data_IF_529266326983
#
_entry.id   IF_529266326983
#
_cell.length_a   1.000
_cell.length_b   1.000
_cell.length_c   1.000
_cell.angle_alpha   90.00
_cell.angle_beta   90.00
_cell.angle_gamma   90.00
#
_symmetry.space_group_name_H-M   'P 1'
#
loop_
_entity.id
_entity.type
_entity.pdbx_description
1 polymer ?
#
# COMPACT_ATOMS: atom_id res chain seq x y z
N UNK A 1 -10.40 -20.24 -6.33
CA UNK A 1 -11.01 -19.32 -6.23
C UNK A 1 -10.30 -18.09 -7.07
N UNK A 2 -10.97 -17.47 -7.78
CA UNK A 2 -9.99 -16.91 -9.21
C UNK A 2 -9.80 -15.29 -8.04
N UNK A 3 -8.30 -15.49 -8.04
CA UNK A 3 -7.62 -14.08 -8.10
C UNK A 3 -8.08 -12.78 -8.45
N UNK A 4 -8.89 -11.59 -7.99
CA UNK A 4 -9.00 -10.83 -8.90
C UNK A 4 -7.79 -9.72 -8.91
N UNK A 5 -7.04 -9.65 -9.46
CA UNK A 5 -5.61 -8.62 -9.32
C UNK A 5 -5.98 -7.26 -8.96
N UNK A 6 -5.60 -6.45 -8.89
CA UNK A 6 -5.82 -4.69 -8.73
C UNK A 6 -6.02 -4.38 -10.53
N UNK A 7 -7.10 -3.73 -10.13
CA UNK A 7 -7.67 -3.25 -12.09
C UNK A 7 -6.43 -2.26 -12.61
N UNK A 8 -6.13 -2.68 -13.54
CA UNK A 8 -5.40 -1.54 -14.63
C UNK A 8 -5.79 -0.51 -13.64
N UNK A 9 -6.80 0.32 -14.26
CA UNK A 9 -6.88 1.56 -13.76
C UNK A 9 -6.36 2.10 -12.34
N UNK A 10 -6.45 0.90 -11.36
CA UNK A 10 -5.48 1.64 -9.96
C UNK A 10 -4.02 1.47 -9.82
N UNK A 11 -3.77 0.66 -10.90
CA UNK A 11 -2.43 0.53 -11.47
C UNK A 11 -1.65 2.07 -12.38
N UNK A 12 -2.52 2.09 -13.15
CA UNK A 12 -1.63 4.02 -13.60
C UNK A 12 -2.29 4.75 -13.10
N UNK A 13 -3.19 5.13 -12.47
CA UNK A 13 -3.66 6.22 -11.31
C UNK A 13 -2.61 6.00 -10.42
N UNK A 14 -1.90 4.77 -9.80
CA UNK A 14 -0.58 4.66 -8.50
C UNK A 14 0.85 5.33 -9.63
N UNK A 15 0.88 4.97 -10.54
CA UNK A 15 2.13 5.42 -11.39
C UNK A 15 1.45 7.37 -11.43
N UNK A 16 1.05 7.74 -11.08
CA UNK A 16 0.45 9.52 -11.13
C UNK A 16 0.36 9.91 -10.09
N UNK A 17 1.87 10.97 -10.18
CA UNK A 17 1.90 12.09 -8.77
C UNK A 17 0.68 12.63 -8.19
N UNK A 18 0.22 12.68 -9.08
CA UNK A 18 -1.35 13.69 -8.99
C UNK A 18 -2.35 12.67 -8.48
N UNK A 19 -2.13 11.76 -8.82
CA UNK A 19 -3.58 10.67 -7.97
C UNK A 19 -2.86 10.96 -6.50
N UNK A 20 -1.82 10.73 -6.24
CA UNK A 20 -1.24 10.90 -4.48
C UNK A 20 -1.39 11.92 -4.17
N UNK A 21 -0.81 13.18 -4.45
CA UNK A 21 -1.44 14.81 -3.94
C UNK A 21 -2.70 15.02 -4.16
N UNK A 22 -3.45 14.30 -4.84
CA UNK A 22 -5.18 14.58 -4.46
C UNK A 22 -5.58 13.72 -3.26
N UNK A 23 -4.79 12.59 -3.06
CA UNK A 23 -5.25 11.80 -2.01
C UNK A 23 -5.15 12.28 -0.84
N UNK A 24 -4.34 12.75 -0.79
CA UNK A 24 -3.20 13.39 0.61
C UNK A 24 -3.41 14.73 1.00
N UNK A 25 -3.46 15.75 -0.46
CA UNK A 25 -3.41 17.15 0.08
C UNK A 25 -4.75 17.69 -0.19
N UNK A 26 -5.04 18.56 0.37
CA UNK A 26 -6.58 18.91 1.26
C UNK A 26 -6.76 20.06 -0.47
N UNK A 27 -6.54 19.81 -1.03
CA UNK A 27 -7.37 20.89 -1.50
C UNK A 27 -8.27 20.21 -2.93
N UNK A 28 -8.62 19.51 -2.65
CA UNK A 28 -9.85 18.81 -3.42
C UNK A 28 -10.16 18.31 -4.89
N UNK A 29 -10.71 17.76 -5.67
CA UNK A 29 -11.26 17.68 -6.64
C UNK A 29 -10.00 17.89 -7.69
N UNK A 30 -9.61 16.13 -8.34
CA UNK A 30 -8.52 16.38 -9.83
C UNK A 30 -9.16 17.21 -10.99
N UNK A 31 -9.13 18.31 -11.09
CA UNK A 31 -9.40 18.60 -12.91
C UNK A 31 -10.08 18.00 -14.22
N UNK A 32 -11.00 17.56 -14.21
CA UNK A 32 -11.07 16.59 -15.41
C UNK A 32 -11.18 15.47 -15.09
N UNK A 33 -11.29 14.41 -14.01
CA UNK A 33 -11.16 13.20 -13.89
C UNK A 33 -11.40 12.51 -14.85
N UNK A 34 -10.73 11.38 -15.56
CA UNK A 34 -10.82 10.51 -16.32
C UNK A 34 -10.28 9.13 -15.90
N UNK A 35 -11.07 7.80 -14.81
CA UNK A 35 -11.96 7.99 -14.66
C UNK A 35 -12.78 8.91 -13.62
N UNK A 36 -14.31 9.50 -13.04
CA UNK A 36 -14.62 10.11 -12.44
C UNK A 36 -14.89 9.74 -11.29
N UNK A 37 -14.66 8.59 -10.92
CA UNK A 37 -14.98 7.26 -9.75
C UNK A 37 -14.28 5.59 -9.77
N UNK A 38 -13.35 5.82 -9.08
CA UNK A 38 -12.67 4.41 -9.02
C UNK A 38 -13.11 3.46 -7.70
N UNK A 39 -13.46 2.23 -8.32
CA UNK A 39 -13.61 1.05 -7.25
C UNK A 39 -12.15 0.09 -6.83
N UNK A 40 -12.26 0.14 -6.19
CA UNK A 40 -10.74 -0.79 -5.64
C UNK A 40 -11.30 -2.05 -5.05
N UNK A 41 -11.21 -3.02 -5.30
CA UNK A 41 -11.71 -4.52 -5.00
C UNK A 41 -10.48 -5.13 -4.06
N UNK A 42 -10.00 -5.39 -3.15
CA UNK A 42 -9.07 -5.90 -2.37
C UNK A 42 -9.11 -7.41 -2.12
N UNK A 43 -9.05 -7.97 -2.77
CA UNK A 43 -9.79 -9.66 -1.60
C UNK A 43 -8.90 -9.92 -0.52
N UNK A 44 -8.56 -10.09 0.47
CA UNK A 44 -8.49 -10.42 1.43
C UNK A 44 -8.32 -12.06 1.34
N UNK A 45 -9.01 -13.05 2.18
CA UNK A 45 -8.66 -14.21 2.37
C UNK A 45 -10.72 -15.00 2.81
N UNK A 46 -10.60 -15.93 2.42
CA UNK A 46 -12.02 -17.17 2.52
C UNK A 46 -13.19 -16.35 1.79
N UNK A 47 -13.12 -15.82 0.99
CA UNK A 47 -14.10 -14.78 0.21
C UNK A 47 -14.10 -13.32 0.69
N UNK A 48 -13.54 -12.87 1.93
CA UNK A 48 -13.81 -11.54 3.41
C UNK A 48 -12.79 -10.81 1.86
N UNK A 49 -13.16 -9.44 1.57
CA UNK A 49 -12.36 -8.60 0.91
C UNK A 49 -12.97 -7.24 1.54
N UNK A 50 -11.78 -6.45 0.81
CA UNK A 50 -11.86 -4.70 1.37
C UNK A 50 -12.32 -4.24 0.04
N UNK A 51 -13.16 -3.56 0.35
CA UNK A 51 -13.52 -2.54 -0.52
C UNK A 51 -13.79 -0.92 -0.65
N UNK A 52 -12.50 0.02 -1.45
CA UNK A 52 -12.22 1.02 -1.58
C UNK A 52 -13.15 1.91 -2.67
N UNK A 53 -13.92 2.75 -2.46
CA UNK A 53 -14.45 3.61 -3.51
C UNK A 53 -14.17 5.04 -3.33
N UNK A 54 -13.20 5.77 -4.45
CA UNK A 54 -12.72 6.61 -4.42
C UNK A 54 -13.81 7.32 -5.54
N UNK A 55 -14.23 8.68 -5.12
CA UNK A 55 -14.51 9.93 -5.84
C UNK A 55 -13.55 11.02 -6.37
N UNK A 56 -12.71 10.63 -7.32
CA UNK A 56 -11.84 11.80 -7.81
C UNK A 56 -12.61 13.24 -8.05
N UNK A 57 -13.58 13.76 -8.36
CA UNK A 57 -14.23 14.61 -8.55
C UNK A 57 -14.53 15.49 -7.19
N UNK A 58 -14.68 14.65 -6.11
CA UNK A 58 -14.80 15.29 -4.89
C UNK A 58 -13.94 15.01 -3.75
N UNK A 59 -13.13 14.14 -4.28
CA UNK A 59 -11.73 13.65 -3.27
C UNK A 59 -12.43 12.33 -1.81
N UNK A 60 -13.41 12.30 -1.79
CA UNK A 60 -14.20 11.23 -1.02
C UNK A 60 -13.61 9.88 -1.44
N UNK A 61 -13.46 9.39 -0.41
CA UNK A 61 -13.09 8.43 0.01
C UNK A 61 -14.25 7.18 0.89
N UNK A 62 -14.45 6.03 0.49
CA UNK A 62 -15.32 5.35 1.35
C UNK A 62 -14.97 3.60 1.29
N UNK A 63 -14.57 3.07 3.01
CA UNK A 63 -13.68 2.04 2.81
C UNK A 63 -15.39 1.27 3.15
N UNK A 64 -15.31 0.01 2.85
CA UNK A 64 -16.67 -1.51 2.78
C UNK A 64 -15.72 -2.30 2.90
N UNK A 65 -16.41 -3.14 3.62
CA UNK A 65 -16.04 -4.71 4.50
C UNK A 65 -16.81 -5.38 3.11
N UNK A 66 -16.45 -6.88 2.32
CA UNK A 66 -17.13 -7.18 1.12
C UNK A 66 -17.10 -8.49 2.44
N UNK A 67 -18.03 -9.37 2.45
CA UNK A 67 -18.30 -10.36 3.36
C UNK A 67 -18.61 -11.41 1.77
N UNK A 68 -18.29 -12.95 2.09
CA UNK A 68 -18.17 -13.95 1.07
C UNK A 68 -19.72 -14.47 0.37
N UNK A 69 -21.02 -13.84 1.30
CA UNK A 69 -21.85 -14.37 0.34
C UNK A 69 -23.26 -12.62 0.47
N UNK A 70 -22.34 -11.66 0.32
CA UNK A 70 -22.51 -10.27 0.37
C UNK A 70 -22.07 -9.53 -0.90
N UNK A 71 -23.03 -9.24 -2.23
CA UNK A 71 -22.29 -8.26 -3.62
C UNK A 71 -22.23 -7.09 -2.94
N UNK A 72 -22.92 -6.71 -1.69
CA UNK A 72 -22.60 -4.96 -1.28
C UNK A 72 -21.45 -5.29 -0.09
N UNK A 73 -21.25 -4.19 -0.41
CA UNK A 73 -20.01 -4.27 0.56
C UNK A 73 -20.65 -3.23 1.96
N UNK A 74 -20.55 -3.44 2.89
CA UNK A 74 -21.09 -2.90 4.30
C UNK A 74 -20.00 -2.12 4.56
N UNK A 75 -20.17 -0.72 4.91
CA UNK A 75 -19.28 0.43 5.15
C UNK A 75 -19.10 0.09 5.99
N UNK A 76 -17.22 0.28 6.23
CA UNK A 76 -16.85 0.92 7.51
C UNK A 76 -16.33 1.87 8.09
N UNK A 77 -16.17 2.91 6.90
CA UNK A 77 -15.67 4.74 7.13
C UNK A 77 -16.09 5.42 5.85
N UNK A 78 -15.61 6.38 5.91
CA UNK A 78 -15.70 7.61 5.11
C UNK A 78 -14.45 8.68 5.40
N UNK A 79 -14.12 8.99 4.39
CA UNK A 79 -12.94 10.33 4.37
C UNK A 79 -13.45 11.20 3.72
N UNK A 80 -13.25 12.48 3.38
CA UNK A 80 -12.56 13.49 2.08
C UNK A 80 -12.22 14.75 2.85
N UNK A 81 -11.71 15.59 1.67
CA UNK A 81 -10.92 16.74 1.93
C UNK A 81 -11.26 17.95 3.46
N UNK A 82 -10.25 18.08 3.88
CA UNK A 82 -10.59 18.55 5.24
C UNK A 82 -11.78 17.98 6.37
N UNK A 83 -12.07 16.77 6.30
CA UNK A 83 -12.74 15.73 7.05
C UNK A 83 -11.81 14.91 8.20
N UNK A 84 -12.30 14.72 9.19
CA UNK A 84 -11.75 13.72 10.26
C UNK A 84 -11.60 12.45 9.80
N UNK A 85 -10.15 12.13 10.44
CA UNK A 85 -10.12 10.53 9.69
C UNK A 85 -10.72 9.18 10.56
N UNK A 86 -11.83 8.59 10.02
CA UNK A 86 -12.65 7.26 10.45
C UNK A 86 -11.86 6.22 10.75
N UNK A 87 -11.72 6.04 12.07
CA UNK A 87 -10.88 4.82 12.77
C UNK A 87 -11.46 3.30 12.97
N UNK A 88 -11.50 3.23 11.21
CA UNK A 88 -12.25 2.06 10.89
C UNK A 88 -11.65 1.15 10.96
N UNK A 89 -10.27 1.24 10.65
CA UNK A 89 -9.09 -0.48 11.10
C UNK A 89 -8.58 0.21 12.06
N UNK A 90 -7.51 -0.74 12.83
CA UNK A 90 -6.47 -0.45 13.25
C UNK A 90 -5.57 -0.80 13.22
N UNK A 91 -4.02 -0.17 13.52
CA UNK A 91 -3.05 -0.30 12.17
C UNK A 91 -2.77 -1.93 11.79
N UNK A 92 -2.66 -2.72 13.17
CA UNK A 92 -2.38 -3.86 12.44
C UNK A 92 -3.06 -4.81 12.10
N UNK A 93 -4.12 -3.95 12.03
CA UNK A 93 -5.70 -4.59 11.03
C UNK A 93 -5.11 -4.51 9.65
N UNK A 94 -5.23 -2.87 9.44
CA UNK A 94 -4.54 -2.72 7.70
C UNK A 94 -3.35 -3.55 7.53
N UNK A 95 -2.50 -3.52 8.15
CA UNK A 95 -1.05 -4.58 7.66
C UNK A 95 -1.13 -5.80 7.38
N UNK A 96 -2.14 -6.26 8.55
CA UNK A 96 -2.34 -8.26 8.37
C UNK A 96 -2.60 -8.12 6.85
N UNK A 97 -4.12 -7.19 6.65
CA UNK A 97 -4.78 -7.57 5.32
C UNK A 97 -3.66 -6.93 4.27
N UNK A 98 -3.02 -5.96 4.25
CA UNK A 98 -1.87 -5.55 3.06
C UNK A 98 -0.87 -6.90 2.57
N UNK A 99 -0.43 -7.24 3.68
CA UNK A 99 0.44 -8.21 3.40
C UNK A 99 -0.57 -9.56 2.55
N UNK A 100 -1.64 -10.32 3.33
CA UNK A 100 -2.39 -11.05 2.56
C UNK A 100 -2.74 -10.28 1.69
N UNK A 101 -3.56 -9.83 0.67
CA UNK A 101 -3.24 -9.29 -0.27
C UNK A 101 -2.38 -9.19 -1.29
N UNK A 102 -1.25 -8.60 -0.92
CA UNK A 102 -0.14 -8.38 -1.38
C UNK A 102 0.08 -9.84 -2.11
N UNK A 103 0.39 -11.20 -1.26
CA UNK A 103 0.59 -12.36 -1.30
C UNK A 103 -0.36 -13.35 -2.16
N UNK A 104 -1.93 -13.14 -1.83
CA UNK A 104 -2.53 -13.34 -2.96
C UNK A 104 -2.80 -12.32 -4.06
N UNK A 105 -2.33 -11.22 -4.52
CA UNK A 105 -2.26 -10.72 -6.07
C UNK A 105 -0.47 -10.70 -6.38
N UNK A 106 -0.43 -11.43 -7.68
CA UNK A 106 1.22 -11.81 -7.93
C UNK A 106 1.38 -10.43 -8.92
N UNK A 107 0.39 -9.23 -8.96
CA UNK A 107 0.55 -8.38 -9.44
C UNK A 107 1.28 -7.46 -8.24
N UNK A 108 1.00 -7.20 -7.25
CA UNK A 108 1.76 -6.60 -5.99
C UNK A 108 2.85 -6.60 -5.73
N UNK A 109 4.04 -6.16 -6.02
CA UNK A 109 5.11 -6.98 -5.60
C UNK A 109 5.23 -6.84 -3.84
N UNK A 110 4.55 -5.67 -2.75
CA UNK A 110 4.46 -5.65 -2.11
C UNK A 110 3.20 -4.83 -1.21
N UNK A 111 3.02 -5.23 0.02
CA UNK A 111 2.19 -4.75 0.68
C UNK A 111 2.13 -3.03 0.35
N UNK A 112 2.98 -2.55 0.03
CA UNK A 112 2.76 -0.95 0.76
C UNK A 112 1.63 -0.27 -0.32
N UNK A 113 1.40 -0.75 -1.47
CA UNK A 113 0.28 0.16 -2.57
C UNK A 113 -1.04 0.19 -1.71
N UNK A 114 -1.73 -0.86 -0.83
CA UNK A 114 -2.55 -1.47 0.10
C UNK A 114 -2.47 -0.61 1.47
N UNK A 115 -1.30 -0.65 1.92
CA UNK A 115 -0.80 0.64 3.19
C UNK A 115 -1.32 1.88 2.89
N UNK A 116 -0.79 2.23 1.76
CA UNK A 116 -0.79 3.85 0.86
C UNK A 116 -2.02 3.95 1.13
N UNK A 117 -2.59 3.22 0.41
CA UNK A 117 -4.45 3.67 -0.03
C UNK A 117 -5.16 3.89 1.38
N UNK A 118 -4.65 2.71 2.18
CA UNK A 118 -5.72 2.42 3.12
C UNK A 118 -5.09 2.91 4.86
N UNK A 119 -4.35 3.53 4.83
CA UNK A 119 -3.88 4.80 5.84
C UNK A 119 -4.94 5.97 6.11
N UNK A 120 -5.58 6.07 5.62
CA UNK A 120 -6.37 7.18 6.05
C UNK A 120 -7.59 6.53 7.11
N UNK A 121 -7.68 5.34 6.76
CA UNK A 121 -8.60 4.69 7.77
C UNK A 121 -8.15 4.31 8.76
N UNK A 122 -6.90 3.60 8.60
CA UNK A 122 -5.89 3.19 9.93
C UNK A 122 -5.49 4.27 10.66
N UNK A 123 -6.11 5.52 11.09
CA UNK A 123 -5.75 6.34 12.11
C UNK A 123 -5.12 5.96 13.21
N UNK A 124 -3.11 6.28 14.01
CA UNK A 124 -2.81 5.89 15.20
C UNK A 124 -3.68 5.82 16.46
N UNK A 125 -3.37 5.04 17.07
CA UNK A 125 -3.96 5.08 18.14
C UNK A 125 -2.90 4.96 19.62
N UNK A 126 -3.72 5.08 20.93
CA UNK A 126 -2.31 4.97 22.40
C UNK A 126 -1.94 3.80 22.12
N UNK A 127 -2.42 2.72 21.82
CA UNK A 127 -1.70 1.25 22.00
C UNK A 127 -0.89 1.18 20.46
N UNK A 128 -0.52 2.06 20.02
CA UNK A 128 0.58 2.18 18.79
C UNK A 128 1.52 2.72 18.11
N UNK A 129 2.68 1.72 18.23
CA UNK A 129 4.03 2.48 18.09
C UNK A 129 4.29 3.34 17.12
N UNK A 130 3.79 4.57 17.64
CA UNK A 130 4.06 5.75 16.09
C UNK A 130 5.13 5.80 15.38
N UNK A 131 6.61 5.32 15.90
CA UNK A 131 7.46 5.31 15.02
C UNK A 131 8.01 4.53 14.63
N UNK A 132 7.43 2.62 14.60
CA UNK A 132 6.80 1.97 13.71
C UNK A 132 6.03 2.06 12.56
N UNK A 133 4.61 2.51 12.80
CA UNK A 133 3.42 2.85 12.11
C UNK A 133 4.70 4.17 10.97
N UNK A 134 4.73 5.08 11.50
CA UNK A 134 5.45 5.87 10.35
C UNK A 134 6.63 5.55 9.18
N UNK A 135 7.45 4.57 10.02
CA UNK A 135 8.72 3.66 9.34
C UNK A 135 7.64 3.12 8.00
N UNK A 136 6.68 2.21 8.70
CA UNK A 136 5.86 1.53 7.65
C UNK A 136 5.08 1.85 6.41
N UNK A 137 4.30 3.43 6.76
CA UNK A 137 4.01 4.35 5.98
C UNK A 137 5.07 4.99 5.45
N UNK A 138 6.22 5.37 5.25
CA UNK A 138 7.57 5.59 5.15
C UNK A 138 7.79 4.91 3.77
N UNK A 139 7.81 3.80 4.20
CA UNK A 139 7.93 2.36 3.15
C UNK A 139 7.16 1.96 2.50
N UNK A 140 6.03 2.31 2.60
CA UNK A 140 4.73 1.94 1.48
C UNK A 140 4.83 3.18 0.29
N UNK A 141 5.00 4.56 1.07
CA UNK A 141 5.52 5.21 0.33
C UNK A 141 6.36 4.85 -1.21
N UNK A 142 7.58 5.12 -0.13
CA UNK A 142 8.59 4.55 -1.03
C UNK A 142 9.04 3.60 -2.11
N UNK A 143 8.12 2.19 -1.00
CA UNK A 143 8.08 1.29 -2.34
C UNK A 143 7.02 1.63 -3.78
N UNK A 144 6.62 2.60 -3.61
CA UNK A 144 5.79 3.38 -4.71
C UNK A 144 6.39 4.60 -5.55
N UNK A 145 7.87 4.38 -5.21
CA UNK A 145 8.47 5.07 -5.92
C UNK A 145 9.27 4.20 -7.38
N UNK A 146 8.42 5.04 -8.61
CA UNK A 146 9.15 4.57 -9.86
C UNK A 146 9.92 5.18 -10.21
N UNK A 147 10.81 5.10 -11.18
CA UNK A 147 11.13 6.51 -11.99
C UNK A 147 9.71 6.96 -12.98
N UNK A 148 9.64 8.28 -12.94
CA UNK A 148 8.91 8.83 -14.07
C UNK A 148 9.72 8.96 -15.46
N UNK A 149 9.14 8.57 -16.36
CA UNK A 149 9.94 8.44 -17.51
C UNK A 149 9.81 10.03 -17.78
N UNK A 150 10.98 10.35 -18.39
CA UNK A 150 11.59 11.81 -18.60
C UNK A 150 10.27 12.47 -19.62
N UNK A 151 9.03 13.59 -18.84
CA UNK A 151 8.32 14.21 -20.04
C UNK A 151 9.15 14.56 -21.10
N UNK A 152 8.61 14.07 -22.25
CA UNK A 152 9.16 14.83 -23.46
C UNK A 152 9.00 16.29 -23.45
N UNK A 153 10.14 16.78 -24.40
CA UNK A 153 10.54 18.90 -23.92
C UNK A 153 9.20 18.97 -24.15
N UNK A 154 8.70 19.51 -24.05
CA UNK A 154 7.07 20.16 -24.52
C UNK A 154 7.65 21.67 -25.25
N UNK A 155 7.91 21.12 -26.74
CA UNK A 155 8.48 22.61 -27.17
C UNK A 155 7.60 22.75 -28.50
N UNK A 156 7.23 23.05 -29.49
CA UNK A 156 6.27 23.93 -30.01
C UNK A 156 6.60 22.68 -30.94
N UNK A 157 4.99 21.95 -31.54
CA UNK A 157 5.28 20.81 -32.66
C UNK A 157 5.10 21.40 -33.95
N UNK A 158 6.08 22.64 -33.90
CA UNK A 158 6.02 23.66 -35.37
C UNK A 158 7.20 24.26 -34.77
N UNK A 159 7.88 24.49 -36.44
CA UNK A 159 9.28 25.69 -36.11
C UNK A 159 8.31 26.55 -35.57
N UNK A 160 8.54 27.80 -34.66
CA UNK A 160 7.80 28.76 -34.72
C UNK A 160 8.45 29.97 -35.33
N UNK A 161 7.07 30.91 -35.17
CA UNK A 161 7.25 32.03 -36.37
C UNK A 161 8.24 32.55 -35.36
N UNK A 162 8.88 33.79 -36.26
CA UNK A 162 10.18 34.72 -35.69
C UNK A 162 10.18 35.41 -34.55
N UNK A 163 8.83 35.73 -34.44
CA UNK A 163 8.10 36.60 -33.14
C UNK A 163 7.75 35.56 -31.86
N UNK A 164 7.31 34.15 -31.85
CA UNK A 164 7.03 33.52 -31.12
C UNK A 164 9.02 32.49 -30.35
N UNK A 165 9.77 32.69 -30.78
CA UNK A 165 11.45 32.13 -30.33
C UNK A 165 11.43 32.07 -29.29
N UNK A 166 10.87 33.11 -28.19
CA UNK A 166 11.00 33.33 -26.77
C UNK A 166 10.59 32.32 -25.81
N UNK A 167 11.19 31.64 -24.64
CA UNK A 167 10.39 30.52 -23.72
C UNK A 167 9.09 31.08 -23.34
N UNK A 168 8.94 32.54 -22.81
CA UNK A 168 7.98 32.94 -22.16
C UNK A 168 6.72 32.79 -22.68
N UNK A 169 6.42 32.68 -24.64
CA UNK A 169 5.37 32.19 -25.21
C UNK A 169 5.00 30.63 -24.93
N UNK A 170 5.81 30.11 -24.65
CA UNK A 170 5.24 28.55 -24.08
C UNK A 170 5.38 28.41 -22.78
N UNK A 171 3.83 27.53 -22.45
CA UNK A 171 3.58 27.59 -21.15
C UNK A 171 4.50 26.16 -20.78
N UNK A 172 5.78 26.58 -20.10
CA UNK A 172 6.52 25.35 -19.36
C UNK A 172 5.25 24.80 -18.15
N UNK A 173 5.00 23.58 -18.67
CA UNK A 173 4.23 22.63 -17.59
C UNK A 173 5.14 22.87 -16.34
N UNK A 174 4.35 23.19 -14.87
CA UNK A 174 5.42 22.64 -13.74
C UNK A 174 6.12 20.83 -13.99
N UNK A 175 7.65 21.70 -13.69
CA UNK A 175 8.64 20.44 -14.00
C UNK A 175 7.90 19.29 -12.56
N UNK A 176 7.31 18.20 -13.32
CA UNK A 176 6.59 16.84 -12.62
C UNK A 176 7.65 16.55 -12.02
N UNK A 177 8.02 15.92 -10.55
CA UNK A 177 9.04 15.15 -9.69
C UNK A 177 9.51 14.16 -10.85
N UNK A 178 10.81 13.67 -10.43
CA UNK A 178 11.10 12.43 -11.02
C UNK A 178 10.94 10.99 -10.78
N UNK A 179 10.55 11.23 -9.74
CA UNK A 179 9.52 10.40 -9.00
C UNK A 179 7.81 10.87 -8.58
N UNK A 180 7.42 9.47 -8.60
CA UNK A 180 5.89 9.66 -8.54
C UNK A 180 5.81 9.78 -7.39
N UNK A 181 6.29 9.45 -5.90
CA UNK A 181 6.47 10.22 -4.84
C UNK A 181 7.76 10.50 -4.12
N UNK A 182 8.19 11.68 -3.79
CA UNK A 182 9.43 12.11 -3.52
C UNK A 182 9.93 12.38 -2.01
N UNK A 183 10.50 12.63 -1.59
CA UNK A 183 10.61 12.54 -0.32
C UNK A 183 10.18 13.43 0.56
N UNK A 184 10.03 14.29 -0.03
CA UNK A 184 9.28 16.04 0.03
C UNK A 184 7.88 15.51 0.37
N UNK A 185 6.81 14.35 -0.75
CA UNK A 185 5.74 14.17 -0.71
C UNK A 185 6.15 12.82 0.61
N UNK A 186 6.75 11.82 0.78
CA UNK A 186 6.78 10.89 1.78
C UNK A 186 7.02 11.77 3.03
N UNK A 187 7.54 12.79 3.81
CA UNK A 187 7.39 13.43 4.34
C UNK A 187 6.49 14.21 4.78
N UNK A 188 5.27 14.48 3.90
CA UNK A 188 4.12 15.05 4.10
C UNK A 188 3.29 14.34 4.68
N UNK A 189 3.03 13.14 3.52
CA UNK A 189 2.10 12.36 3.92
C UNK A 189 2.15 11.48 4.97
N UNK A 190 3.31 11.07 5.60
CA UNK A 190 4.15 10.49 7.16
C UNK A 190 3.38 11.46 8.20
N UNK A 191 3.34 12.70 8.31
CA UNK A 191 2.56 13.60 9.41
C UNK A 191 1.79 12.92 9.80
N UNK A 192 1.63 12.63 11.34
CA UNK A 192 0.74 12.19 11.55
C UNK A 192 -0.40 13.46 11.34
N UNK A 193 -1.71 12.52 10.85
CA UNK A 193 -2.75 13.77 11.17
C UNK A 193 -3.34 13.65 12.73
N UNK A 194 -3.54 14.36 13.30
CA UNK A 194 -5.15 14.39 14.38
C UNK A 194 -6.14 14.64 14.36
N UNK A 195 -7.19 13.86 14.48
CA UNK A 195 -8.70 13.78 14.79
C UNK A 195 -9.31 12.82 14.38
N UNK A 196 -9.76 11.60 15.85
CA UNK A 196 -10.17 10.74 15.25
C UNK A 196 -11.83 10.76 15.13
N UNK A 197 -12.25 10.21 13.82
CA UNK A 197 -14.22 10.06 14.18
C UNK A 197 -14.20 8.16 14.60
N UNK A 198 -14.39 8.17 15.38
CA UNK A 198 -14.26 6.56 16.67
C UNK A 198 -15.78 6.23 15.57
N UNK A 199 -15.51 5.31 14.63
CA UNK A 199 -16.45 4.82 13.66
C UNK A 199 -17.29 3.44 14.33
N UNK A 200 -16.39 2.64 14.84
CA UNK A 200 -16.35 1.01 15.45
C UNK A 200 -17.32 1.34 16.64
N UNK A 201 -17.81 2.11 17.33
CA UNK A 201 -19.16 2.27 18.27
C UNK A 201 -19.91 2.24 17.95
N UNK A 202 -20.19 2.60 16.27
CA UNK A 202 -21.60 2.51 15.32
C UNK A 202 -22.11 1.14 15.72
N UNK A 203 -23.79 0.90 15.87
CA UNK A 203 -24.57 -0.23 15.50
C UNK A 203 -24.52 -0.26 14.36
N UNK A 204 -24.52 0.33 13.42
CA UNK A 204 -24.18 -0.58 11.99
C UNK A 204 -22.73 -0.68 11.80
N UNK A 205 -21.75 -1.06 12.68
CA UNK A 205 -20.59 -1.64 11.91
C UNK A 205 -20.59 -2.51 12.32
N UNK A 206 -19.72 -2.89 11.11
CA UNK A 206 -19.95 -4.54 11.44
C UNK A 206 -18.68 -5.42 11.48
N UNK A 207 -18.88 -5.36 13.06
CA UNK A 207 -17.70 -5.78 14.24
C UNK A 207 -17.30 -7.39 13.74
N UNK A 208 -18.34 -8.45 13.50
CA UNK A 208 -18.33 -9.65 13.41
C UNK A 208 -17.18 -10.41 12.15
N UNK A 209 -18.30 -9.51 11.02
CA UNK A 209 -17.44 -9.65 9.88
C UNK A 209 -16.21 -8.97 9.66
N UNK A 210 -15.39 -7.98 10.51
CA UNK A 210 -14.16 -7.40 10.43
C UNK A 210 -13.22 -8.34 11.15
N UNK A 211 -14.05 -8.97 12.49
CA UNK A 211 -13.49 -9.95 13.51
C UNK A 211 -12.57 -11.11 12.42
N UNK A 212 -13.40 -11.60 11.83
CA UNK A 212 -13.65 -12.66 11.18
C UNK A 212 -12.60 -12.68 10.14
N UNK A 213 -12.90 -11.66 9.53
CA UNK A 213 -11.49 -11.12 8.12
C UNK A 213 -10.28 -11.10 8.76
N UNK A 214 -10.22 -9.98 10.26
CA UNK A 214 -8.76 -10.22 10.80
C UNK A 214 -8.24 -11.81 11.09
N UNK A 215 -9.04 -12.69 12.12
CA UNK A 215 -8.64 -13.96 12.21
C UNK A 215 -8.24 -15.19 10.98
N UNK A 216 -9.08 -14.60 9.87
CA UNK A 216 -8.75 -15.18 8.40
C UNK A 216 -7.39 -15.23 8.47
N UNK A 217 -7.44 -13.65 7.77
CA UNK A 217 -5.75 -13.17 7.40
C UNK A 217 -4.80 -13.33 8.25
N UNK A 218 -5.08 -12.99 9.57
CA UNK A 218 -3.71 -13.93 10.40
C UNK A 218 -3.61 -15.25 10.49
N UNK A 219 -4.51 -16.12 10.41
CA UNK A 219 -4.37 -17.47 10.24
C UNK A 219 -3.84 -18.04 8.83
N UNK A 220 -3.99 -17.27 7.70
CA UNK A 220 -3.40 -17.50 6.37
C UNK A 220 -2.00 -17.04 6.29
N UNK A 221 -1.44 -15.93 7.07
CA UNK A 221 0.16 -15.46 7.63
C UNK A 221 0.74 -16.58 8.02
N UNK A 222 0.07 -16.91 9.09
CA UNK A 222 0.37 -18.13 10.18
C UNK A 222 0.94 -19.65 9.44
N UNK A 223 0.17 -19.78 8.28
CA UNK A 223 0.33 -21.05 8.01
C UNK A 223 1.39 -20.80 7.08
N UNK A 224 1.56 -19.82 6.09
CA UNK A 224 2.77 -20.03 5.25
C UNK A 224 3.82 -20.41 5.90
N UNK A 225 4.59 -20.08 6.29
CA UNK A 225 5.96 -21.01 7.03
C UNK A 225 5.54 -22.22 6.71
N UNK A 226 4.51 -22.84 7.16
CA UNK A 226 4.38 -24.51 7.51
C UNK A 226 3.68 -24.88 6.39
N UNK A 227 4.13 -24.56 5.07
CA UNK A 227 3.97 -25.02 3.49
C UNK A 227 5.21 -25.62 3.54
N UNK A 228 5.36 -26.70 2.57
CA UNK A 228 6.52 -27.47 2.06
C UNK A 228 7.42 -26.87 1.32
N UNK A 229 6.90 -26.13 0.86
CA UNK A 229 7.80 -25.23 -0.21
C UNK A 229 9.14 -24.51 0.62
N UNK A 230 8.22 -23.97 1.92
CA UNK A 230 9.33 -22.99 3.00
C UNK A 230 10.03 -23.45 3.67
N UNK A 231 9.75 -25.04 4.10
CA UNK A 231 10.09 -25.54 5.19
C UNK A 231 12.03 -26.15 4.95
N UNK A 232 12.81 -25.55 4.15
CA UNK A 232 13.99 -25.67 3.70
C UNK A 232 14.72 -24.08 4.48
N UNK A 233 13.79 -22.95 4.06
CA UNK A 233 13.61 -21.39 4.22
C UNK A 233 13.49 -21.01 5.40
N UNK A 234 12.68 -21.84 5.90
CA UNK A 234 12.57 -21.41 7.77
C UNK A 234 13.07 -21.15 8.28
N UNK A 235 14.40 -22.30 9.34
CA UNK A 235 15.73 -21.80 9.92
C UNK A 235 16.03 -20.36 9.90
N UNK A 236 16.40 -19.97 8.27
CA UNK A 236 17.25 -19.11 7.72
C UNK A 236 16.41 -17.48 7.76
N UNK A 237 15.11 -17.59 7.65
CA UNK A 237 14.20 -17.01 8.09
C UNK A 237 14.23 -16.39 9.57
N UNK A 238 14.40 -17.60 10.38
CA UNK A 238 14.28 -17.23 12.10
C UNK A 238 15.29 -16.67 12.16
N UNK A 239 16.54 -17.41 11.83
CA UNK A 239 17.49 -16.22 11.99
C UNK A 239 17.65 -14.93 12.38
N UNK A 240 17.35 -14.55 10.64
CA UNK A 240 17.25 -12.97 10.87
C UNK A 240 16.52 -12.59 11.58
N UNK A 241 15.38 -12.93 11.30
CA UNK A 241 13.85 -12.43 12.65
C UNK A 241 15.06 -11.97 13.77
N UNK A 242 15.53 -13.32 14.35
CA UNK A 242 16.05 -13.69 15.55
C UNK A 242 16.99 -12.22 15.97
N UNK A 243 17.95 -12.06 15.23
CA UNK A 243 19.80 -11.61 15.13
C UNK A 243 19.44 -10.58 15.00
N UNK A 244 18.41 -9.92 14.02
CA UNK A 244 17.75 -8.65 13.40
C UNK A 244 19.41 -8.23 11.95
N UNK A 245 19.52 -9.34 11.71
CA UNK A 245 20.73 -9.21 10.48
C UNK A 245 20.15 -9.32 9.49
N UNK A 246 20.12 -8.41 8.36
CA UNK A 246 19.77 -8.51 7.24
C UNK A 246 21.10 -9.06 5.78
N UNK A 247 21.75 -9.14 6.51
CA UNK A 247 22.99 -9.18 5.68
C UNK A 247 22.50 -11.06 4.47
N UNK A 248 22.00 -11.82 5.43
CA UNK A 248 21.66 -12.95 5.29
C UNK A 248 20.24 -12.76 4.76
N UNK A 249 20.06 -12.08 3.31
CA UNK A 249 18.61 -12.14 2.72
C UNK A 249 18.82 -12.57 1.24
N UNK A 250 20.03 -12.47 0.79
CA UNK A 250 19.96 -13.01 -0.46
C UNK A 250 20.81 -14.38 -0.14
N UNK A 251 21.64 -14.85 0.67
CA UNK A 251 21.61 -16.57 0.98
C UNK A 251 19.93 -16.72 0.87
N UNK A 252 18.78 -16.18 1.76
CA UNK A 252 17.79 -16.43 1.98
C UNK A 252 17.00 -16.84 0.58
N UNK A 253 17.10 -15.77 -0.28
CA UNK A 253 16.50 -15.59 -1.94
C UNK A 253 17.14 -17.12 -3.07
N UNK A 254 18.38 -17.50 -2.55
CA UNK A 254 18.74 -17.90 -3.26
C UNK A 254 18.33 -19.97 -2.66
N UNK A 255 17.81 -20.05 -1.15
CA UNK A 255 17.53 -20.87 -0.59
C UNK A 255 16.32 -20.70 -1.40
N UNK A 256 15.36 -20.10 -1.61
CA UNK A 256 14.08 -19.97 -1.59
C UNK A 256 13.85 -20.09 -3.47
N UNK A 257 14.81 -19.63 -4.22
CA UNK A 257 15.22 -20.55 -5.43
C UNK A 257 15.57 -21.67 -5.97
N UNK A 258 16.06 -21.96 -4.57
CA UNK A 258 16.48 -23.84 -5.16
C UNK A 258 15.29 -24.69 -4.35
N UNK A 259 14.39 -24.63 -3.39
CA UNK A 259 13.06 -24.86 -3.00
C UNK A 259 12.00 -25.04 -4.61
N UNK A 260 12.20 -23.51 -5.27
CA UNK A 260 11.53 -23.77 -5.96
C UNK A 260 10.40 -22.54 -6.21
N UNK A 261 10.51 -21.94 -5.31
CA UNK A 261 9.45 -21.05 -5.04
C UNK A 261 9.51 -19.67 -6.72
N UNK A 262 8.47 -19.58 -7.32
CA UNK A 262 8.21 -18.59 -8.26
C UNK A 262 7.06 -17.59 -7.83
N UNK A 263 6.97 -17.41 -6.57
CA UNK A 263 6.09 -16.51 -6.20
C UNK A 263 7.03 -15.01 -6.72
N UNK A 264 6.51 -14.15 -7.29
CA UNK A 264 7.13 -12.50 -7.80
C UNK A 264 7.32 -11.75 -6.56
N UNK A 265 5.78 -12.21 -5.74
CA UNK A 265 6.16 -10.50 -4.38
C UNK A 265 7.01 -11.62 -3.17
N UNK A 266 7.15 -12.75 -3.31
CA UNK A 266 8.11 -13.28 -2.50
C UNK A 266 9.58 -12.99 -3.06
N UNK A 267 9.74 -13.36 -3.82
CA UNK A 267 11.44 -12.73 -5.16
C UNK A 267 11.59 -11.36 -4.81
N UNK A 268 10.94 -10.82 -5.27
CA UNK A 268 10.77 -9.33 -5.65
C UNK A 268 11.23 -8.88 -4.20
N UNK A 269 10.69 -9.07 -3.46
CA UNK A 269 10.99 -8.35 -1.51
C UNK A 269 12.14 -8.89 -1.16
N UNK A 270 13.21 -9.44 -2.04
CA UNK A 270 13.94 -10.41 -0.95
C UNK A 270 15.50 -9.85 -2.15
N UNK A 271 15.18 -9.96 -3.63
CA UNK A 271 16.34 -9.83 -4.92
C UNK A 271 17.06 -8.22 -4.74
N UNK A 272 15.86 -7.33 -4.45
CA UNK A 272 16.21 -5.72 -5.02
C UNK A 272 15.64 -4.63 -4.00
N UNK A 273 15.68 -4.85 -2.14
CA UNK A 273 14.70 -4.23 -1.67
C UNK A 273 15.05 -2.61 -1.99
N UNK A 274 14.14 -1.94 -2.32
CA UNK A 274 14.58 -0.53 -2.38
C UNK A 274 14.55 0.03 -0.83
N UNK A 275 13.91 -0.32 0.11
CA UNK A 275 14.30 0.20 1.68
C UNK A 275 14.42 -1.60 2.22
N UNK A 276 15.50 -1.17 3.24
CA UNK A 276 15.50 -2.74 4.18
C UNK A 276 13.95 -3.24 4.86
N UNK A 277 12.97 -2.84 4.99
CA UNK A 277 11.94 -2.84 5.28
C UNK A 277 10.94 -3.53 4.48
N UNK A 278 11.77 -3.47 3.17
CA UNK A 278 10.60 -4.38 1.99
C UNK A 278 10.66 -5.85 2.71
N UNK A 279 12.49 -6.22 2.34
CA UNK A 279 12.92 -7.22 3.10
C UNK A 279 12.52 -7.97 4.61
N UNK A 280 12.30 -6.95 5.55
CA UNK A 280 11.84 -7.46 7.22
C UNK A 280 10.50 -7.88 6.93
N UNK A 281 9.22 -7.00 6.18
CA UNK A 281 7.95 -8.27 6.29
C UNK A 281 7.96 -9.97 6.22
N UNK A 282 8.73 -9.77 4.48
CA UNK A 282 8.96 -10.99 3.87
C UNK A 282 10.00 -12.18 4.97
N UNK A 283 10.71 -11.33 5.27
CA UNK A 283 11.41 -12.38 6.62
C UNK A 283 10.28 -13.07 7.57
N UNK A 284 10.06 -11.86 8.58
CA UNK A 284 9.12 -12.05 9.51
C UNK A 284 7.90 -12.90 9.05
N UNK A 285 7.25 -12.68 7.84
CA UNK A 285 6.40 -13.58 7.31
C UNK A 285 6.67 -15.36 6.83
N UNK A 286 7.71 -15.70 6.44
CA UNK A 286 8.61 -16.94 6.42
C UNK A 286 9.23 -17.56 7.47
N UNK A 287 9.68 -16.20 8.69
CA UNK A 287 10.29 -16.96 9.89
C UNK A 287 8.46 -17.43 10.73
N UNK A 288 7.55 -16.82 10.36
CA UNK A 288 6.39 -17.03 11.42
C UNK A 288 6.80 -15.80 12.60
N UNK A 289 7.39 -14.96 12.43
CA UNK A 289 7.56 -14.06 13.39
C UNK A 289 6.62 -12.78 13.90
N UNK A 290 6.42 -12.20 14.50
CA UNK A 290 5.06 -11.18 14.67
C UNK A 290 5.40 -10.00 13.89
N UNK A 291 4.31 -9.56 13.09
CA UNK A 291 4.62 -8.36 12.22
C UNK A 291 5.41 -7.07 12.86
N UNK A 292 6.40 -6.56 12.20
CA UNK A 292 7.03 -5.34 12.49
C UNK A 292 7.79 -5.96 13.61
N UNK A 293 8.24 -6.99 14.36
CA UNK A 293 8.94 -7.32 15.07
C UNK A 293 10.44 -7.08 14.85
N UNK A 294 10.78 -7.71 13.82
CA UNK A 294 12.65 -6.67 13.24
C UNK A 294 12.35 -5.94 12.33
N UNK A 295 11.28 -5.17 11.92
CA UNK A 295 11.37 -3.55 11.65
C UNK A 295 11.69 -2.87 12.81
N UNK A 296 10.97 -3.14 14.16
CA UNK A 296 11.38 -2.56 15.24
C UNK A 296 13.04 -2.40 15.28
N UNK A 297 13.68 -3.29 15.39
CA UNK A 297 15.10 -3.34 15.39
C UNK A 297 15.95 -2.75 14.60
N UNK A 298 15.23 -2.07 13.29
CA UNK A 298 15.73 -1.15 12.42
C UNK A 298 15.25 0.37 12.20
N UNK A 299 14.59 0.18 13.08
CA UNK A 299 13.98 2.01 13.29
C UNK A 299 15.29 2.74 14.32
#
# INVERSE_FOLDING_TARGET
MVVVPVSEALRRLSEDPRFWSFLFVNDGAHPDPDPAEVRVSLPVTGGYGLVLDLDLVTGEQTLGLREPASSEPVQLGWTGPGRPYPAALRWHELELCARVIALEDPTLPHPGLVVALLSPFAPLTPDDDVDAVAAVREAAYRSLRREVPPVAAAGPEQAPLPLFTAEAWWPRPPALSPQVIDEAAVAAYTVPAPVQLEVRGGSRFPREGLTELVRQAAQRLSRLPEEQLYAEVRPLARHIADTGDLRPVNDLLGVLTEAGCDHPTVLDALSEPLVPIEACWMVETLAGAVPGSLLRRHL
#
